data_IF_758812453328
#
_entry.id   IF_758812453328
#
_cell.length_a   1.000
_cell.length_b   1.000
_cell.length_c   1.000
_cell.angle_alpha   90.00
_cell.angle_beta   90.00
_cell.angle_gamma   90.00
#
_symmetry.space_group_name_H-M   'P 1'
#
loop_
_entity.id
_entity.type
_entity.pdbx_description
1 polymer ?
#
# COMPACT_ATOMS: atom_id res chain seq x y z
N UNK A 1 25.84 31.64 5.26
CA UNK A 1 24.51 31.19 5.13
C UNK A 1 23.70 31.56 4.14
N UNK A 2 23.19 30.45 3.01
CA UNK A 2 22.88 30.90 1.86
C UNK A 2 21.05 31.14 2.28
N UNK A 3 20.19 31.53 1.20
CA UNK A 3 18.84 31.89 1.50
C UNK A 3 18.39 31.78 -0.09
N UNK A 4 16.71 31.56 0.19
CA UNK A 4 16.31 31.23 -1.40
C UNK A 4 14.48 31.20 -1.07
N UNK A 5 14.15 31.35 -2.31
CA UNK A 5 12.59 31.40 -2.05
C UNK A 5 12.03 30.09 -3.37
N UNK A 6 11.56 29.56 -2.37
CA UNK A 6 10.00 28.36 -3.15
C UNK A 6 8.77 28.96 -3.29
N UNK A 7 9.23 29.42 -4.36
CA UNK A 7 7.96 30.45 -5.14
C UNK A 7 7.63 29.94 -6.16
N UNK A 8 7.35 28.46 -6.78
CA UNK A 8 6.76 27.90 -7.63
C UNK A 8 5.24 27.12 -6.53
N UNK A 9 4.35 27.10 -7.60
CA UNK A 9 3.64 26.08 -6.97
C UNK A 9 1.86 26.50 -6.15
N UNK A 10 1.13 25.82 -5.35
CA UNK A 10 0.33 26.29 -5.04
C UNK A 10 0.05 27.42 -4.35
N UNK A 11 0.42 27.72 -3.34
CA UNK A 11 0.28 29.08 -2.87
C UNK A 11 0.34 30.26 -3.35
N UNK A 12 1.34 30.38 -4.28
CA UNK A 12 1.06 31.81 -5.08
C UNK A 12 -0.11 31.35 -6.43
N UNK A 13 -0.26 30.64 -6.72
CA UNK A 13 -1.10 30.24 -8.17
C UNK A 13 -3.05 30.29 -7.08
N UNK A 14 -2.90 29.83 -5.50
CA UNK A 14 -4.13 30.30 -5.47
C UNK A 14 -4.41 31.77 -4.95
N UNK A 15 -3.18 32.36 -4.30
CA UNK A 15 -3.49 33.78 -4.39
C UNK A 15 -3.44 34.85 -5.73
N UNK A 16 -3.01 34.33 -6.81
CA UNK A 16 -3.27 34.90 -8.22
C UNK A 16 -4.93 34.60 -8.72
N UNK A 17 -5.36 33.33 -8.48
CA UNK A 17 -6.55 33.20 -9.01
C UNK A 17 -7.89 33.65 -8.00
N UNK A 18 -7.68 33.74 -6.37
CA UNK A 18 -8.16 35.20 -5.68
C UNK A 18 -8.25 36.18 -6.07
N UNK A 19 -7.16 37.06 -6.28
CA UNK A 19 -6.92 38.24 -6.50
C UNK A 19 -6.82 38.57 -7.89
N UNK A 20 -6.71 38.22 -8.93
CA UNK A 20 -6.87 38.06 -10.22
C UNK A 20 -5.18 38.91 -10.47
N UNK A 21 -4.25 38.77 -9.93
CA UNK A 21 -2.76 38.98 -9.32
C UNK A 21 -2.14 38.58 -10.99
N UNK A 22 -0.88 38.65 -11.41
CA UNK A 22 -0.41 37.75 -12.05
C UNK A 22 0.73 37.24 -10.68
N UNK A 23 0.98 35.62 -10.92
CA UNK A 23 1.65 34.59 -10.37
C UNK A 23 3.20 35.50 -10.42
N UNK A 24 3.51 35.82 -11.38
CA UNK A 24 5.29 36.29 -11.31
C UNK A 24 5.31 37.86 -10.34
N UNK A 25 4.61 38.55 -10.93
CA UNK A 25 4.97 40.14 -10.31
C UNK A 25 4.63 40.04 -8.50
N UNK A 26 3.76 39.80 -8.23
CA UNK A 26 3.20 39.37 -6.61
C UNK A 26 4.64 38.73 -6.23
N UNK A 27 4.87 37.67 -6.41
CA UNK A 27 6.01 36.68 -6.33
C UNK A 27 7.25 37.22 -5.85
N UNK A 28 7.76 38.29 -6.96
CA UNK A 28 8.96 39.14 -6.85
C UNK A 28 8.87 40.62 -5.64
N UNK A 29 7.64 40.94 -5.94
CA UNK A 29 7.25 41.83 -5.02
C UNK A 29 7.46 41.36 -3.47
N UNK A 30 6.39 39.93 -3.30
CA UNK A 30 6.61 39.40 -1.65
C UNK A 30 8.17 39.00 -1.63
N UNK A 31 9.05 38.54 -2.37
CA UNK A 31 10.56 38.08 -2.28
C UNK A 31 11.23 39.64 -1.65
N UNK A 32 11.42 40.83 -2.59
CA UNK A 32 11.50 41.95 -2.08
C UNK A 32 11.12 42.46 -0.79
N UNK A 33 9.99 42.44 -0.27
CA UNK A 33 9.18 42.45 0.87
C UNK A 33 10.20 41.80 2.00
N UNK A 34 10.03 40.96 2.21
CA UNK A 34 11.09 39.47 2.93
C UNK A 34 12.05 39.48 2.93
N UNK A 35 13.53 40.31 1.79
CA UNK A 35 14.14 40.21 1.92
C UNK A 35 15.20 40.99 2.86
N UNK A 36 14.32 42.62 2.44
CA UNK A 36 14.36 44.09 3.09
C UNK A 36 14.08 43.40 4.92
N UNK A 37 12.82 42.74 5.44
CA UNK A 37 12.58 42.58 6.51
C UNK A 37 14.18 41.63 7.60
N UNK A 38 14.13 40.60 6.25
CA UNK A 38 15.53 39.74 6.97
C UNK A 38 17.09 40.85 7.28
N UNK A 39 17.10 41.48 6.16
CA UNK A 39 17.75 42.63 6.31
C UNK A 39 18.29 43.27 7.55
N UNK A 40 16.72 44.08 7.86
CA UNK A 40 16.43 44.57 8.76
C UNK A 40 16.66 43.94 10.33
N UNK A 41 16.19 42.55 9.95
CA UNK A 41 16.82 41.28 11.50
C UNK A 41 18.19 41.25 11.64
N UNK A 42 19.06 41.54 10.67
CA UNK A 42 20.48 41.37 11.01
C UNK A 42 20.81 40.36 10.59
N UNK A 43 19.83 39.41 9.86
CA UNK A 43 21.20 38.12 9.91
C UNK A 43 21.73 38.11 8.83
N UNK A 44 22.98 37.82 9.29
CA UNK A 44 23.99 37.07 8.30
C UNK A 44 23.98 36.38 7.04
N UNK A 45 23.43 36.53 6.39
CA UNK A 45 22.52 35.90 4.92
C UNK A 45 23.81 36.11 3.66
N UNK A 46 24.06 35.04 3.21
CA UNK A 46 24.99 35.62 2.05
C UNK A 46 24.12 35.89 0.50
N UNK A 47 23.53 36.82 0.46
CA UNK A 47 22.68 37.13 -0.66
C UNK A 47 23.06 37.11 -2.12
N UNK A 48 24.63 36.90 -2.03
CA UNK A 48 25.22 36.16 -3.40
C UNK A 48 24.84 34.94 -4.15
N UNK A 49 24.39 33.75 -3.23
CA UNK A 49 24.01 32.52 -3.43
C UNK A 49 22.05 32.56 -3.18
N UNK A 50 21.56 33.73 -3.53
CA UNK A 50 20.20 33.74 -3.33
C UNK A 50 19.48 33.10 -4.53
N UNK A 51 18.67 32.22 -4.67
CA UNK A 51 17.95 31.48 -5.32
C UNK A 51 16.53 31.75 -5.48
N UNK A 52 15.60 31.43 -6.48
CA UNK A 52 14.18 31.54 -6.35
C UNK A 52 14.04 30.71 -7.59
N UNK A 53 12.94 29.19 -7.11
CA UNK A 53 12.68 28.40 -7.83
C UNK A 53 11.91 29.13 -8.60
N UNK A 54 11.38 29.92 -9.10
CA UNK A 54 10.48 30.40 -10.12
C UNK A 54 11.31 30.91 -11.04
N UNK A 55 12.44 30.68 -11.05
CA UNK A 55 13.28 32.09 -11.92
C UNK A 55 13.75 30.86 -12.80
N UNK A 56 13.86 31.15 -14.00
CA UNK A 56 14.60 29.66 -15.12
C UNK A 56 16.01 28.88 -15.21
N UNK A 57 16.80 29.80 -14.64
CA UNK A 57 17.99 29.74 -14.32
C UNK A 57 18.10 28.34 -13.00
N UNK A 58 16.94 28.06 -12.35
CA UNK A 58 16.55 26.93 -11.01
C UNK A 58 16.06 26.17 -12.10
N UNK A 59 14.86 26.62 -12.68
CA UNK A 59 14.01 24.87 -12.93
C UNK A 59 14.65 24.60 -14.70
N UNK A 60 15.38 25.26 -14.87
CA UNK A 60 16.23 24.92 -16.15
C UNK A 60 17.23 23.49 -15.98
N UNK A 61 17.62 23.75 -14.57
CA UNK A 61 18.26 22.27 -13.95
C UNK A 61 16.81 21.02 -13.71
N UNK A 62 16.30 21.99 -13.19
CA UNK A 62 14.90 20.66 -12.56
C UNK A 62 14.05 20.25 -13.87
N UNK A 63 14.33 21.10 -15.27
CA UNK A 63 13.90 19.49 -16.33
C UNK A 63 15.05 19.32 -16.96
N UNK A 64 16.15 19.79 -17.36
CA UNK A 64 17.21 18.63 -17.03
C UNK A 64 17.14 17.56 -16.51
N UNK A 65 17.27 17.25 -14.83
CA UNK A 65 17.37 16.28 -14.48
C UNK A 65 16.12 15.48 -14.72
N UNK A 66 14.39 16.02 -14.83
CA UNK A 66 13.46 15.31 -15.61
C UNK A 66 14.15 14.68 -16.43
N UNK A 67 14.46 15.40 -17.76
CA UNK A 67 15.09 14.25 -18.70
C UNK A 67 15.53 13.39 -19.01
N UNK A 68 17.00 13.55 -17.35
CA UNK A 68 17.87 12.35 -17.23
C UNK A 68 16.90 11.22 -16.87
N UNK A 69 15.98 11.47 -15.58
CA UNK A 69 15.53 10.57 -15.09
C UNK A 69 14.48 9.72 -15.66
N UNK A 70 13.89 10.39 -16.76
CA UNK A 70 13.28 9.63 -17.91
C UNK A 70 13.77 9.06 -19.01
N UNK A 71 15.07 9.08 -19.15
CA UNK A 71 16.06 8.62 -19.76
C UNK A 71 16.23 7.22 -19.35
N UNK A 72 16.52 7.74 -17.94
CA UNK A 72 16.92 6.24 -17.09
C UNK A 72 15.70 5.60 -16.74
N UNK A 73 14.36 5.57 -17.07
CA UNK A 73 12.86 4.76 -16.55
C UNK A 73 13.01 5.15 -14.90
N UNK A 74 13.16 6.17 -14.42
CA UNK A 74 13.16 6.38 -13.21
C UNK A 74 11.56 7.64 -13.06
N UNK A 75 11.72 8.17 -14.37
CA UNK A 75 9.99 9.20 -14.81
C UNK A 75 9.50 8.31 -15.60
N UNK A 76 8.35 7.69 -15.17
CA UNK A 76 7.51 7.13 -16.34
C UNK A 76 5.89 7.51 -16.03
N UNK A 77 5.36 7.55 -17.86
CA UNK A 77 4.16 7.67 -17.37
C UNK A 77 3.33 6.29 -17.29
N UNK A 78 2.17 6.81 -16.91
CA UNK A 78 1.22 5.71 -16.27
C UNK A 78 0.01 6.34 -15.62
N UNK A 79 -1.08 5.29 -16.04
CA UNK A 79 -2.48 5.44 -15.53
C UNK A 79 -2.34 5.24 -14.18
N UNK A 80 -2.75 6.20 -13.60
CA UNK A 80 -3.09 6.67 -11.94
C UNK A 80 -3.84 6.71 -11.99
N UNK A 81 -5.04 6.13 -10.81
CA UNK A 81 -5.46 6.67 -9.67
C UNK A 81 -5.07 7.69 -8.96
N UNK A 82 -5.55 8.92 -8.92
CA UNK A 82 -4.88 10.01 -8.55
C UNK A 82 -5.84 10.74 -7.45
N UNK A 83 -5.61 11.40 -6.47
CA UNK A 83 -6.24 11.90 -5.81
C UNK A 83 -6.25 13.61 -6.25
N UNK A 84 -7.78 13.97 -6.85
CA UNK A 84 -8.14 15.24 -7.02
C UNK A 84 -9.14 16.37 -6.89
N UNK A 85 -8.33 16.70 -6.58
CA UNK A 85 -9.34 18.19 -5.86
C UNK A 85 -10.17 19.42 -7.15
N UNK A 86 -11.41 19.39 -7.16
CA UNK A 86 -12.22 19.77 -7.86
C UNK A 86 -11.73 21.58 -7.70
N UNK A 87 -11.78 22.12 -6.47
CA UNK A 87 -12.32 23.08 -5.80
C UNK A 87 -10.51 23.43 -6.28
N UNK A 88 -9.36 23.03 -5.97
CA UNK A 88 -8.16 23.15 -6.29
C UNK A 88 -8.20 23.25 -8.01
N UNK A 89 -8.51 22.50 -9.00
CA UNK A 89 -8.51 21.95 -9.89
C UNK A 89 -7.40 21.74 -10.79
N UNK A 90 -6.64 20.24 -10.04
CA UNK A 90 -5.18 19.94 -9.69
C UNK A 90 -5.53 18.36 -8.87
N UNK A 91 -4.70 17.99 -9.49
CA UNK A 91 -3.89 16.46 -8.39
C UNK A 91 -3.58 16.52 -7.66
N UNK A 92 -3.28 15.87 -6.11
CA UNK A 92 -2.17 15.98 -5.34
C UNK A 92 -1.70 14.80 -4.73
N UNK A 93 -0.70 14.98 -4.98
CA UNK A 93 0.29 13.55 -4.04
C UNK A 93 -0.36 13.18 -2.95
N UNK A 94 0.22 12.16 -2.16
CA UNK A 94 -0.46 11.39 -0.85
C UNK A 94 -0.17 12.15 0.25
N UNK A 95 1.12 13.27 0.02
CA UNK A 95 1.11 13.68 1.10
C UNK A 95 0.27 15.24 1.87
N UNK A 96 0.03 15.45 0.85
CA UNK A 96 -0.78 16.85 0.59
C UNK A 96 -2.47 16.31 0.67
N UNK A 97 -2.48 15.19 1.34
CA UNK A 97 -4.36 14.25 1.50
C UNK A 97 -4.06 14.64 2.88
N UNK A 98 -5.05 15.08 3.98
CA UNK A 98 -5.69 14.67 5.28
C UNK A 98 -6.91 13.84 5.13
N UNK A 99 -6.21 12.73 5.74
CA UNK A 99 -7.52 11.26 6.03
C UNK A 99 -8.54 11.63 7.50
N UNK A 100 -9.71 11.74 6.76
CA UNK A 100 -10.63 11.85 8.69
C UNK A 100 -11.52 10.61 8.29
N UNK A 101 -12.83 10.58 9.24
CA UNK A 101 -14.04 9.56 8.91
C UNK A 101 -14.38 9.79 8.23
N UNK A 102 -14.59 11.41 7.62
CA UNK A 102 -15.50 12.10 6.43
C UNK A 102 -15.19 11.98 5.21
N UNK A 103 -14.10 11.30 4.89
CA UNK A 103 -13.55 11.80 3.51
C UNK A 103 -12.16 11.95 3.64
N UNK A 104 -11.43 12.37 2.12
CA UNK A 104 -10.28 13.01 2.24
C UNK A 104 -10.46 14.29 1.84
N UNK A 105 -9.17 14.97 2.76
CA UNK A 105 -9.37 16.42 2.40
C UNK A 105 -7.77 17.43 1.76
N UNK A 106 -7.96 17.78 1.25
CA UNK A 106 -6.69 18.47 0.96
C UNK A 106 -6.07 19.09 2.04
N UNK A 107 -5.24 19.10 2.17
CA UNK A 107 -4.14 19.86 3.49
C UNK A 107 -3.72 21.11 3.50
N UNK A 108 -4.31 21.57 1.89
CA UNK A 108 -4.35 23.05 1.54
C UNK A 108 -5.96 23.23 1.28
N UNK A 109 -6.58 24.03 2.45
CA UNK A 109 -8.02 24.67 2.29
C UNK A 109 -8.96 23.45 2.62
N UNK A 110 -9.07 22.31 3.24
CA UNK A 110 -9.67 21.36 3.37
C UNK A 110 -10.29 20.85 2.76
N UNK A 111 -10.70 21.04 1.39
CA UNK A 111 -11.71 20.98 0.12
C UNK A 111 -11.42 19.11 -0.23
N UNK A 112 -13.11 18.92 -0.29
CA UNK A 112 -12.82 17.17 -0.74
C UNK A 112 -12.08 16.75 -2.14
N UNK A 113 -11.62 15.15 -1.74
CA UNK A 113 -10.82 14.49 -2.79
C UNK A 113 -11.51 13.52 -3.31
N UNK A 114 -11.67 13.67 -4.66
CA UNK A 114 -11.87 12.96 -4.96
C UNK A 114 -10.94 11.88 -6.01
N UNK A 115 -10.82 10.57 -6.47
CA UNK A 115 -10.35 9.67 -6.83
C UNK A 115 -10.61 9.37 -8.49
N UNK A 116 -9.53 10.20 -8.62
CA UNK A 116 -9.59 9.42 -10.74
C UNK A 116 -8.89 9.44 -11.63
N UNK A 117 -9.38 8.15 -12.14
CA UNK A 117 -8.29 7.63 -13.11
C UNK A 117 -7.66 8.61 -14.32
N UNK A 118 -6.15 8.41 -14.29
CA UNK A 118 -5.56 9.45 -15.66
C UNK A 118 -4.47 9.37 -16.00
N UNK A 119 -3.80 9.52 -16.91
CA UNK A 119 -2.36 9.62 -17.24
C UNK A 119 -1.51 10.60 -16.25
N UNK A 120 -0.46 9.95 -15.68
CA UNK A 120 0.33 11.16 -14.99
C UNK A 120 1.87 10.55 -14.97
N UNK A 121 2.38 11.72 -14.85
CA UNK A 121 4.21 11.50 -14.48
C UNK A 121 4.56 10.93 -13.60
N UNK A 122 5.39 9.87 -13.48
CA UNK A 122 5.19 9.29 -12.00
C UNK A 122 6.80 9.36 -11.50
N UNK A 123 7.63 9.16 -10.50
CA UNK A 123 8.82 9.32 -10.31
C UNK A 123 8.75 7.83 -9.72
N UNK A 124 9.75 6.89 -9.89
CA UNK A 124 10.09 5.34 -9.53
C UNK A 124 10.82 5.23 -8.17
N UNK A 125 10.74 6.34 -7.47
CA UNK A 125 11.03 6.31 -5.99
C UNK A 125 10.96 4.87 -5.41
N UNK A 126 10.00 4.08 -5.53
CA UNK A 126 10.17 2.78 -5.13
C UNK A 126 11.35 1.78 -5.43
N UNK A 127 12.08 2.10 -6.65
CA UNK A 127 13.46 1.23 -6.89
C UNK A 127 14.33 1.81 -5.93
N UNK A 128 14.34 2.50 -5.23
CA UNK A 128 15.32 3.22 -4.08
C UNK A 128 14.72 3.18 -2.78
N UNK A 129 14.11 1.75 -2.13
CA UNK A 129 13.25 2.17 -0.96
C UNK A 129 14.05 1.35 -0.24
N UNK A 130 14.88 0.45 -0.54
CA UNK A 130 15.70 -0.34 0.13
C UNK A 130 17.00 0.29 0.64
N UNK A 131 17.67 1.38 -0.63
CA UNK A 131 18.59 1.97 0.05
C UNK A 131 18.29 3.43 1.01
N UNK A 132 17.28 3.88 0.53
CA UNK A 132 16.58 5.06 1.30
C UNK A 132 16.67 4.44 3.26
N UNK A 133 16.02 3.24 3.23
CA UNK A 133 16.10 2.73 4.37
C UNK A 133 17.65 2.94 5.19
N UNK A 134 18.19 1.90 4.56
CA UNK A 134 19.58 1.77 4.96
C UNK A 134 20.53 2.64 5.14
N UNK A 135 20.20 3.91 4.47
CA UNK A 135 21.17 5.05 4.55
C UNK A 135 20.75 6.05 5.07
N UNK A 136 19.72 5.71 6.08
CA UNK A 136 19.29 6.32 7.41
C UNK A 136 19.93 6.06 8.26
N UNK A 137 20.86 5.04 8.46
CA UNK A 137 21.58 4.88 9.59
C UNK A 137 23.03 5.71 9.61
N UNK A 138 23.29 6.04 8.04
CA UNK A 138 24.25 6.58 8.02
C UNK A 138 24.49 8.36 8.19
N UNK A 139 22.87 8.35 8.75
CA UNK A 139 22.76 10.18 9.09
C UNK A 139 22.75 10.61 10.56
N UNK A 140 23.26 11.06 11.02
CA UNK A 140 23.32 12.24 12.53
C UNK A 140 21.93 12.98 12.16
N UNK A 141 20.97 12.07 12.62
CA UNK A 141 19.47 12.70 12.60
C UNK A 141 18.97 11.93 13.71
N UNK A 142 17.85 13.19 14.47
CA UNK A 142 17.16 11.91 15.94
C UNK A 142 16.38 10.84 15.65
N UNK A 143 16.27 10.00 16.46
CA UNK A 143 15.64 8.79 15.91
C UNK A 143 14.00 8.95 15.67
N UNK A 144 13.87 9.90 16.30
CA UNK A 144 12.21 9.91 16.37
C UNK A 144 12.21 10.62 14.38
N UNK A 145 12.84 11.22 14.16
CA UNK A 145 13.06 11.40 12.40
C UNK A 145 12.88 10.41 11.76
N UNK A 146 14.25 9.48 11.90
CA UNK A 146 14.54 8.42 11.59
C UNK A 146 13.13 7.05 11.67
N UNK A 147 12.53 7.22 12.72
CA UNK A 147 11.87 6.40 12.80
C UNK A 147 10.27 6.56 12.09
N UNK A 148 9.97 8.63 11.42
CA UNK A 148 8.66 8.74 11.05
C UNK A 148 8.87 8.22 9.31
N UNK A 149 10.31 8.09 8.94
CA UNK A 149 10.91 7.96 7.52
C UNK A 149 11.08 5.95 6.94
N UNK A 150 11.24 5.56 8.23
CA UNK A 150 11.15 4.19 8.33
C UNK A 150 9.58 3.51 8.71
N UNK A 151 8.91 4.14 9.41
CA UNK A 151 7.45 3.84 9.23
C UNK A 151 6.56 4.06 7.95
N UNK A 152 7.20 5.44 7.12
CA UNK A 152 6.38 5.73 6.13
C UNK A 152 7.12 4.77 4.95
N UNK A 153 8.08 4.87 4.87
CA UNK A 153 8.71 3.61 4.28
C UNK A 153 8.08 2.07 4.10
N UNK A 154 7.73 1.91 4.79
CA UNK A 154 6.71 0.85 5.77
C UNK A 154 7.62 -0.59 5.12
N UNK A 155 8.53 -0.73 5.32
CA UNK A 155 9.07 -2.13 4.84
C UNK A 155 8.90 -3.02 5.54
N UNK A 156 7.80 -4.42 5.39
CA UNK A 156 7.44 -5.51 5.94
C UNK A 156 8.21 -6.47 4.96
N UNK A 157 8.71 -7.29 6.25
CA UNK A 157 9.27 -8.53 5.49
C UNK A 157 7.72 -9.79 5.56
N UNK A 158 7.55 -10.41 4.50
CA UNK A 158 6.66 -11.79 4.73
C UNK A 158 7.23 -12.68 3.54
N UNK A 159 6.07 -13.76 3.49
CA UNK A 159 6.57 -14.72 2.39
C UNK A 159 5.32 -14.68 1.40
N UNK A 160 5.29 -15.17 0.15
CA UNK A 160 4.54 -15.86 -1.08
C UNK A 160 4.62 -17.35 -0.90
N UNK A 161 3.34 -18.01 -0.74
CA UNK A 161 3.34 -19.40 -0.84
C UNK A 161 2.80 -19.56 -2.52
N UNK A 162 3.13 -20.53 -3.00
CA UNK A 162 2.57 -21.07 -4.16
C UNK A 162 1.83 -22.09 -4.23
N UNK A 163 0.15 -21.93 -4.38
CA UNK A 163 -0.84 -22.81 -4.32
C UNK A 163 -1.25 -23.03 -6.00
N UNK A 164 -1.38 -24.51 -6.07
CA UNK A 164 -1.33 -25.17 -7.41
C UNK A 164 -2.69 -25.28 -7.92
N UNK A 165 -3.11 -24.74 -8.84
CA UNK A 165 -4.41 -24.34 -8.65
C UNK A 165 -5.33 -26.19 -9.16
N UNK A 166 -6.09 -25.95 -9.11
CA UNK A 166 -6.97 -27.62 -9.62
C UNK A 166 -7.62 -26.77 -10.95
N UNK A 167 -6.92 -26.73 -12.27
CA UNK A 167 -7.40 -26.18 -13.30
C UNK A 167 -6.67 -27.48 -14.07
N UNK A 168 -6.85 -27.19 -15.38
CA UNK A 168 -6.40 -28.07 -16.72
C UNK A 168 -4.93 -27.60 -17.00
N UNK A 169 -4.36 -26.26 -16.84
CA UNK A 169 -3.32 -25.66 -17.14
C UNK A 169 -2.45 -26.23 -15.74
N UNK A 170 -2.64 -26.56 -14.91
CA UNK A 170 -1.47 -25.96 -13.84
C UNK A 170 -1.12 -25.08 -12.58
N UNK A 171 -2.20 -23.92 -13.10
CA UNK A 171 -1.69 -22.44 -12.87
C UNK A 171 -1.33 -22.56 -11.54
N UNK A 172 -0.22 -21.70 -11.55
CA UNK A 172 0.28 -21.70 -9.46
C UNK A 172 -0.04 -19.90 -9.30
N UNK A 173 -1.23 -19.45 -8.01
CA UNK A 173 -1.39 -18.47 -7.18
C UNK A 173 -0.27 -18.70 -6.37
N UNK A 174 0.17 -16.90 -6.74
CA UNK A 174 0.86 -16.68 -5.54
C UNK A 174 0.60 -16.11 -4.48
N UNK A 175 0.33 -16.54 -3.16
CA UNK A 175 -0.23 -16.06 -2.04
C UNK A 175 1.02 -15.23 -1.22
N UNK A 176 0.56 -14.02 -0.83
CA UNK A 176 1.61 -13.09 0.09
C UNK A 176 0.71 -13.21 1.24
N UNK A 177 1.53 -13.58 2.79
CA UNK A 177 1.49 -13.09 3.61
C UNK A 177 2.92 -12.53 4.76
N UNK A 178 2.32 -12.20 5.79
CA UNK A 178 3.25 -11.40 6.89
C UNK A 178 3.47 -12.41 8.04
N UNK A 179 2.38 -13.52 7.94
CA UNK A 179 2.48 -14.47 9.24
C UNK A 179 2.64 -16.07 8.47
N UNK A 180 3.69 -16.16 8.18
CA UNK A 180 3.52 -17.58 7.22
C UNK A 180 3.61 -19.00 7.94
N UNK A 181 3.08 -19.08 9.64
CA UNK A 181 3.54 -19.59 10.02
C UNK A 181 2.19 -20.69 10.39
N UNK A 182 0.90 -19.47 10.40
CA UNK A 182 -0.44 -19.62 10.23
C UNK A 182 -0.69 -20.54 8.65
N UNK A 183 0.32 -20.75 8.04
CA UNK A 183 -0.40 -21.24 6.51
C UNK A 183 -1.37 -22.65 6.91
N UNK A 184 -1.14 -23.55 7.61
CA UNK A 184 -2.18 -24.63 8.33
C UNK A 184 -3.31 -24.38 8.48
N UNK A 185 -3.86 -23.06 9.00
CA UNK A 185 -5.21 -22.66 8.97
C UNK A 185 -6.02 -21.86 8.14
N UNK A 186 -5.61 -22.10 6.82
CA UNK A 186 -6.15 -21.48 5.97
C UNK A 186 -7.21 -21.81 5.27
N UNK A 187 -8.11 -21.18 5.61
CA UNK A 187 -9.10 -21.59 4.87
C UNK A 187 -9.97 -20.93 3.99
N UNK A 188 -9.81 -20.23 2.86
CA UNK A 188 -9.89 -19.75 1.44
C UNK A 188 -8.77 -19.18 0.88
N UNK A 189 -8.29 -18.67 -0.10
CA UNK A 189 -7.58 -18.03 -1.03
C UNK A 189 -8.72 -16.40 -1.55
N UNK A 190 -7.80 -15.53 -1.06
CA UNK A 190 -8.71 -14.46 -1.42
C UNK A 190 -7.99 -13.51 -2.36
N UNK A 191 -8.89 -13.20 -4.10
CA UNK A 191 -7.92 -12.07 -4.80
C UNK A 191 -8.75 -11.04 -4.72
N UNK A 192 -8.12 -10.16 -4.89
CA UNK A 192 -8.61 -8.79 -5.41
C UNK A 192 -8.99 -8.85 -6.92
N UNK A 193 -10.15 -7.96 -7.16
CA UNK A 193 -11.25 -8.38 -8.52
C UNK A 193 -10.31 -7.59 -9.46
N UNK A 194 -9.08 -7.06 -9.81
CA UNK A 194 -8.36 -6.62 -10.33
C UNK A 194 -7.13 -7.74 -11.06
N UNK A 195 -6.98 -9.15 -9.89
CA UNK A 195 -6.01 -9.87 -10.15
C UNK A 195 -6.19 -10.51 -11.24
N UNK A 196 -4.91 -10.97 -12.23
CA UNK A 196 -4.66 -11.10 -13.86
C UNK A 196 -5.50 -12.55 -13.89
N UNK A 197 -5.59 -13.26 -12.30
CA UNK A 197 -5.80 -14.59 -12.80
C UNK A 197 -8.01 -15.06 -12.52
N UNK A 198 -8.11 -13.75 -12.22
CA UNK A 198 -9.55 -13.99 -12.05
C UNK A 198 -10.54 -14.55 -13.13
N UNK A 199 -10.29 -13.88 -14.35
CA UNK A 199 -10.56 -14.29 -15.26
C UNK A 199 -11.04 -16.06 -15.55
N UNK A 200 -9.40 -16.63 -15.83
CA UNK A 200 -9.13 -17.94 -16.03
C UNK A 200 -9.01 -18.93 -14.69
N UNK A 201 -9.42 -18.25 -13.64
CA UNK A 201 -9.94 -19.10 -12.55
C UNK A 201 -11.72 -18.98 -12.10
N UNK A 202 -12.38 -18.60 -12.68
CA UNK A 202 -13.77 -18.64 -13.11
C UNK A 202 -14.15 -19.55 -13.61
N UNK A 203 -14.67 -20.43 -13.13
CA UNK A 203 -16.08 -21.14 -13.44
C UNK A 203 -17.02 -21.24 -14.25
N UNK A 204 -17.52 -21.83 -15.36
CA UNK A 204 -18.65 -21.53 -16.05
C UNK A 204 -19.80 -21.12 -15.43
N UNK A 205 -20.35 -21.95 -14.71
CA UNK A 205 -21.50 -21.56 -13.66
C UNK A 205 -21.14 -20.31 -12.60
N UNK A 206 -20.58 -19.92 -12.31
CA UNK A 206 -19.91 -18.57 -11.82
C UNK A 206 -19.61 -17.32 -12.28
N UNK A 207 -19.38 -17.26 -13.86
CA UNK A 207 -19.12 -16.11 -14.44
C UNK A 207 -19.88 -14.72 -14.45
N UNK A 208 -21.24 -15.42 -14.30
CA UNK A 208 -21.98 -14.13 -14.51
C UNK A 208 -22.15 -13.05 -12.76
N UNK A 209 -21.64 -14.06 -11.96
CA UNK A 209 -21.86 -13.65 -10.20
C UNK A 209 -20.67 -12.93 -10.49
N UNK A 210 -19.41 -13.81 -10.65
CA UNK A 210 -18.18 -12.41 -10.91
C UNK A 210 -18.34 -11.31 -11.17
N UNK A 211 -18.99 -11.63 -13.06
CA UNK A 211 -19.04 -10.27 -13.70
C UNK A 211 -19.91 -9.38 -12.99
N UNK A 212 -20.93 -9.59 -12.58
CA UNK A 212 -21.44 -8.72 -11.67
C UNK A 212 -21.08 -7.83 -10.53
N UNK A 213 -19.91 -8.96 -10.00
CA UNK A 213 -19.35 -8.42 -8.95
C UNK A 213 -18.07 -7.56 -9.22
N UNK A 214 -17.57 -8.22 -9.81
CA UNK A 214 -16.40 -6.89 -10.75
C UNK A 214 -16.96 -5.61 -11.54
N UNK A 215 -17.99 -5.60 -11.71
CA UNK A 215 -18.69 -4.00 -12.40
C UNK A 215 -19.15 -3.16 -11.15
N UNK A 216 -19.45 -4.02 -9.82
CA UNK A 216 -19.91 -3.42 -9.10
C UNK A 216 -18.65 -2.58 -8.20
N UNK A 217 -17.50 -3.56 -8.20
CA UNK A 217 -16.64 -3.15 -7.24
C UNK A 217 -15.39 -2.01 -8.03
N UNK A 218 -15.75 -1.85 -9.66
CA UNK A 218 -15.01 -0.97 -10.44
C UNK A 218 -15.63 0.21 -10.22
N UNK A 219 -16.42 0.48 -9.44
CA UNK A 219 -17.22 1.74 -9.19
C UNK A 219 -16.92 1.94 -7.68
N UNK A 220 -16.12 1.54 -6.75
CA UNK A 220 -15.77 1.20 -5.60
C UNK A 220 -14.38 2.41 -5.80
N UNK A 221 -14.31 3.13 -4.74
CA UNK A 221 -12.72 3.71 -4.22
C UNK A 221 -11.98 3.01 -3.61
N UNK A 222 -10.43 2.36 -3.73
CA UNK A 222 -10.31 1.79 -2.62
C UNK A 222 -10.06 2.17 -1.31
N UNK A 223 -10.08 3.83 -0.91
CA UNK A 223 -10.81 3.92 0.23
C UNK A 223 -12.06 3.16 0.51
N UNK A 224 -13.29 3.49 -0.10
CA UNK A 224 -14.47 3.26 0.48
C UNK A 224 -14.34 1.30 0.55
N UNK A 225 -13.10 0.46 -0.02
CA UNK A 225 -12.97 -0.62 -0.09
C UNK A 225 -12.53 -0.75 1.83
N UNK A 226 -11.34 -0.23 1.94
CA UNK A 226 -10.84 -0.12 3.03
C UNK A 226 -11.85 -0.06 4.02
N UNK A 227 -12.38 1.45 4.15
CA UNK A 227 -13.06 0.98 5.28
C UNK A 227 -14.33 0.96 5.58
N UNK A 228 -14.69 0.19 4.14
CA UNK A 228 -16.19 -0.59 4.29
C UNK A 228 -15.73 -1.68 5.39
N UNK A 229 -16.90 -1.95 6.53
CA UNK A 229 -16.81 -3.19 7.46
C UNK A 229 -17.62 -4.09 6.62
N UNK A 230 -18.63 -4.46 6.07
CA UNK A 230 -19.26 -5.25 5.65
C UNK A 230 -18.47 -5.75 4.45
N UNK A 231 -17.82 -6.72 4.22
CA UNK A 231 -16.94 -7.76 3.43
C UNK A 231 -17.70 -8.37 2.67
N UNK A 232 -18.26 -8.01 0.84
CA UNK A 232 -18.39 -8.53 0.19
C UNK A 232 -17.48 -9.73 -0.62
N UNK A 233 -17.77 -10.55 -1.01
CA UNK A 233 -17.26 -11.40 -1.58
C UNK A 233 -17.93 -12.44 -2.66
N UNK A 234 -17.46 -12.89 -4.14
CA UNK A 234 -18.02 -13.95 -4.50
C UNK A 234 -17.06 -15.03 -4.86
N UNK A 235 -17.42 -16.07 -5.00
CA UNK A 235 -16.65 -17.81 -5.06
C UNK A 235 -16.43 -17.87 -6.69
N UNK A 236 -15.17 -18.51 -6.65
CA UNK A 236 -14.61 -18.28 -8.16
C UNK A 236 -15.10 -19.84 -9.10
N UNK A 237 -15.90 -20.89 -7.77
CA UNK A 237 -16.07 -22.20 -8.17
C UNK A 237 -14.92 -22.79 -8.53
N UNK A 238 -13.52 -22.22 -8.20
CA UNK A 238 -12.24 -22.85 -8.38
C UNK A 238 -11.66 -22.68 -6.96
N UNK A 239 -11.16 -23.97 -7.00
CA UNK A 239 -9.83 -24.69 -5.58
C UNK A 239 -8.26 -24.69 -5.90
N UNK A 240 -7.72 -24.35 -5.00
CA UNK A 240 -6.40 -24.30 -5.16
C UNK A 240 -6.15 -25.71 -4.06
N UNK A 241 -4.62 -26.55 -4.05
CA UNK A 241 -4.45 -27.38 -3.71
C UNK A 241 -3.17 -26.44 -2.48
N UNK A 242 -3.73 -26.89 -0.91
CA UNK A 242 -2.94 -26.59 -0.04
C UNK A 242 -1.15 -27.98 0.22
N UNK A 243 -0.04 -26.47 0.14
CA UNK A 243 0.93 -26.86 -0.60
C UNK A 243 1.28 -28.46 0.59
N UNK A 244 1.29 -28.51 1.58
CA UNK A 244 1.24 -29.00 2.89
C UNK A 244 0.56 -30.39 3.07
N UNK A 245 -1.03 -29.55 3.20
CA UNK A 245 -2.21 -30.13 3.54
C UNK A 245 -2.68 -31.10 2.42
N UNK A 246 -2.10 -31.12 1.16
CA UNK A 246 -2.61 -31.24 0.25
C UNK A 246 -4.57 -31.07 0.04
N UNK A 247 -4.88 -30.13 0.91
CA UNK A 247 -6.41 -29.91 1.13
C UNK A 247 -6.82 -28.95 -0.18
N UNK A 248 -8.25 -29.27 -0.64
CA UNK A 248 -8.44 -28.12 -1.52
C UNK A 248 -9.09 -27.10 -0.80
N UNK A 249 -8.87 -25.73 -1.01
CA UNK A 249 -8.79 -24.85 -0.56
C UNK A 249 -9.93 -23.49 -1.20
N UNK A 250 -10.82 -23.21 -1.33
CA UNK A 250 -11.87 -22.50 -2.44
C UNK A 250 -11.29 -21.34 -2.38
N UNK A 251 -11.03 -20.48 -3.68
CA UNK A 251 -10.85 -19.11 -4.14
C UNK A 251 -11.71 -18.50 -4.59
N UNK A 252 -11.52 -17.11 -3.87
CA UNK A 252 -12.31 -16.81 -3.77
C UNK A 252 -12.27 -14.78 -4.04
N UNK A 253 -12.73 -13.92 -4.60
CA UNK A 253 -12.70 -12.50 -5.29
C UNK A 253 -13.73 -12.01 -3.76
N UNK A 254 -12.35 -10.80 -3.46
CA UNK A 254 -13.17 -9.55 -2.59
C UNK A 254 -12.25 -8.65 -2.71
N UNK A 255 -12.93 -7.35 -2.77
CA UNK A 255 -12.72 -5.88 -2.84
C UNK A 255 -11.72 -5.55 -1.57
N UNK A 256 -11.96 -6.19 -0.63
CA UNK A 256 -11.22 -5.82 0.41
C UNK A 256 -9.56 -5.91 0.45
N UNK A 257 -9.49 -6.64 -0.71
CA UNK A 257 -7.57 -7.21 -1.19
C UNK A 257 -7.39 -6.50 -2.11
N UNK A 258 -6.57 -5.90 -2.00
CA UNK A 258 -5.64 -4.37 -2.63
C UNK A 258 -4.71 -5.35 -4.03
N UNK A 259 -4.99 -4.62 -4.91
CA UNK A 259 -4.17 -5.41 -6.21
C UNK A 259 -2.33 -4.90 -6.00
N UNK A 260 -2.11 -4.38 -5.48
CA UNK A 260 -0.79 -4.00 -5.38
C UNK A 260 -0.56 -4.31 -4.05
N UNK A 261 -0.80 -4.95 -3.15
CA UNK A 261 -0.73 -5.00 -1.47
C UNK A 261 -0.15 -7.32 -1.89
N UNK A 262 1.36 -7.49 -2.13
CA UNK A 262 1.93 -8.50 -1.78
C UNK A 262 1.67 -8.83 -3.16
N UNK A 263 0.88 -9.80 -4.02
CA UNK A 263 0.50 -10.37 -5.33
C UNK A 263 -0.38 -10.27 -5.87
N UNK A 264 -1.35 -9.47 -4.85
CA UNK A 264 -3.09 -8.86 -5.05
C UNK A 264 -3.56 -9.92 -4.95
N UNK A 265 -3.27 -11.28 -3.89
CA UNK A 265 -3.72 -12.49 -3.67
C UNK A 265 -3.33 -12.58 -1.85
N UNK A 266 -3.99 -13.10 -0.97
CA UNK A 266 -4.23 -13.21 0.43
C UNK A 266 -4.42 -14.49 1.24
N UNK A 267 -4.14 -15.09 2.05
CA UNK A 267 -4.89 -16.45 2.22
C UNK A 267 -5.11 -16.13 4.30
N UNK A 268 -6.75 -16.15 3.23
CA UNK A 268 -7.94 -16.23 4.80
C UNK A 268 -7.45 -17.22 6.06
N UNK A 269 -6.97 -16.87 7.43
CA UNK A 269 -6.65 -17.34 8.33
C UNK A 269 -7.24 -16.96 9.53
N UNK A 270 -9.09 -17.66 9.61
CA UNK A 270 -10.14 -17.05 10.50
C UNK A 270 -9.72 -16.74 12.07
N UNK A 271 -8.65 -18.09 12.45
CA UNK A 271 -8.89 -18.24 13.56
C UNK A 271 -7.48 -17.11 14.41
N UNK A 272 -7.33 -16.17 13.33
CA UNK A 272 -5.56 -15.39 14.08
C UNK A 272 -5.95 -13.87 13.25
N UNK A 273 -6.94 -13.28 12.55
CA UNK A 273 -7.55 -12.41 11.65
C UNK A 273 -9.01 -11.97 12.38
N UNK A 274 -9.42 -10.77 12.32
CA UNK A 274 -10.62 -10.89 12.88
C UNK A 274 -11.36 -10.46 11.31
N UNK A 275 -10.64 -9.97 10.38
CA UNK A 275 -11.39 -9.88 9.09
C UNK A 275 -11.55 -10.98 8.68
N UNK A 276 -10.85 -11.67 8.47
CA UNK A 276 -10.90 -13.22 7.88
C UNK A 276 -11.75 -14.02 8.87
N UNK A 277 -12.04 -14.14 10.06
CA UNK A 277 -13.35 -14.93 11.26
C UNK A 277 -14.46 -14.29 10.73
N UNK A 278 -14.39 -13.39 10.49
CA UNK A 278 -16.19 -12.31 9.66
C UNK A 278 -16.92 -12.60 8.59
N UNK A 279 -15.38 -13.11 7.66
CA UNK A 279 -15.43 -13.76 6.57
C UNK A 279 -15.87 -15.32 6.35
N UNK A 280 -15.34 -15.48 7.33
CA UNK A 280 -15.34 -17.23 7.30
C UNK A 280 -16.96 -17.41 7.97
N UNK A 281 -16.91 -16.61 8.90
CA UNK A 281 -19.01 -16.90 9.41
C UNK A 281 -19.45 -16.32 8.52
N UNK A 282 -19.37 -15.45 7.85
CA UNK A 282 -20.14 -15.01 6.51
C UNK A 282 -20.52 -16.12 5.76
N UNK A 283 -19.39 -16.72 4.74
CA UNK A 283 -19.56 -17.53 3.91
C UNK A 283 -19.11 -19.28 4.26
N UNK A 284 -19.31 -18.85 5.81
CA UNK A 284 -19.62 -20.56 6.08
C UNK A 284 -18.26 -21.46 6.11
N UNK A 285 -17.20 -20.66 6.35
CA UNK A 285 -15.63 -21.56 6.16
C UNK A 285 -14.85 -22.42 7.32
N UNK A 286 -14.22 -23.14 7.33
CA UNK A 286 -13.48 -24.14 8.30
C UNK A 286 -12.71 -22.92 9.22
N UNK A 287 -12.79 -23.01 10.19
CA UNK A 287 -12.22 -22.09 11.18
C UNK A 287 -11.23 -23.14 11.78
N UNK A 288 -9.93 -23.07 11.60
CA UNK A 288 -8.97 -24.35 12.40
C UNK A 288 -7.97 -23.67 13.38
N UNK A 289 -8.11 -23.97 14.70
CA UNK A 289 -7.26 -23.60 15.53
C UNK A 289 -5.83 -23.73 15.67
N UNK A 290 -4.92 -22.85 15.48
CA UNK A 290 -3.50 -23.70 15.20
C UNK A 290 -2.54 -23.16 16.65
N UNK A 291 -3.13 -22.86 17.11
CA UNK A 291 -2.13 -22.68 18.95
C UNK A 291 -3.09 -24.48 19.66
N UNK A 292 -1.84 -24.57 20.61
CA UNK A 292 -2.40 -25.18 22.18
C UNK A 292 -2.95 -24.64 23.31
N UNK A 293 -3.94 -25.39 23.64
CA UNK A 293 -5.20 -24.99 23.96
C UNK A 293 -4.29 -25.24 26.00
N UNK A 294 -4.08 -24.14 26.64
CA UNK A 294 -3.02 -24.46 27.95
C UNK A 294 -4.43 -25.13 29.37
N UNK A 295 -5.24 -24.39 29.05
CA UNK A 295 -6.58 -25.30 30.24
C UNK A 295 -7.63 -26.19 29.46
N UNK A 296 -8.01 -27.03 30.36
CA UNK A 296 -9.51 -27.88 30.46
C UNK A 296 -10.57 -27.61 30.65
N UNK A 297 -11.05 -26.21 29.46
CA UNK A 297 -12.55 -25.76 28.67
C UNK A 297 -12.62 -25.21 27.34
N UNK A 298 -13.57 -26.41 26.64
CA UNK A 298 -13.72 -25.62 25.36
C UNK A 298 -13.05 -24.75 25.01
N UNK A 299 -11.93 -24.37 24.40
CA UNK A 299 -11.06 -23.14 24.22
C UNK A 299 -11.26 -22.25 22.72
N UNK A 300 -11.95 -23.52 21.83
CA UNK A 300 -11.79 -23.29 20.15
C UNK A 300 -13.32 -23.67 19.89
N UNK A 301 -14.31 -24.72 20.56
CA UNK A 301 -15.63 -25.42 19.83
C UNK A 301 -15.85 -24.27 19.47
N UNK A 302 -16.21 -23.00 20.36
CA UNK A 302 -17.06 -22.24 19.61
C UNK A 302 -16.61 -21.04 20.07
N UNK A 303 -15.95 -20.68 18.69
CA UNK A 303 -15.29 -19.26 18.85
C UNK A 303 -15.80 -17.56 18.74
N UNK A 304 -15.88 -16.84 19.85
CA UNK A 304 -17.26 -16.04 19.53
C UNK A 304 -16.44 -14.54 18.74
N UNK A 305 -15.06 -15.29 18.82
CA UNK A 305 -14.39 -14.25 18.09
C UNK A 305 -12.69 -14.96 17.80
N UNK A 306 -12.58 -13.86 17.10
CA UNK A 306 -10.81 -14.81 16.63
C UNK A 306 -9.47 -14.27 18.11
N UNK A 307 -8.59 -15.27 18.01
CA UNK A 307 -7.73 -15.19 18.85
C UNK A 307 -6.07 -14.80 18.26
N UNK A 308 -5.77 -13.40 19.04
CA UNK A 308 -4.04 -12.74 18.47
C UNK A 308 -3.27 -13.56 19.00
N UNK A 309 -2.82 -14.12 17.78
CA UNK A 309 -1.85 -15.11 18.58
C UNK A 309 -0.42 -14.04 18.50
N UNK A 310 0.48 -14.50 19.56
CA UNK A 310 1.25 -14.15 20.38
C UNK A 310 2.48 -14.81 20.62
N UNK A 311 3.59 -14.08 20.69
CA UNK A 311 4.97 -14.90 20.57
C UNK A 311 5.81 -15.97 21.60
N UNK A 312 4.55 -15.79 22.66
CA UNK A 312 4.10 -17.17 23.87
C UNK A 312 3.53 -18.34 22.95
N UNK A 313 2.39 -18.15 22.36
CA UNK A 313 1.53 -19.46 21.48
C UNK A 313 2.36 -20.37 21.21
N UNK A 314 2.17 -21.55 21.53
CA UNK A 314 2.96 -22.73 20.61
C UNK A 314 1.95 -23.23 20.04
N UNK A 315 2.56 -23.56 18.74
CA UNK A 315 1.90 -23.94 17.58
C UNK A 315 1.22 -25.43 17.56
N UNK A 316 0.05 -25.63 17.22
CA UNK A 316 -0.64 -27.13 17.11
C UNK A 316 -1.69 -27.19 15.64
N UNK A 317 -2.06 -28.14 15.54
CA UNK A 317 -3.00 -28.67 14.46
C UNK A 317 -1.84 -28.45 13.29
N UNK A 318 -0.82 -28.00 13.19
CA UNK A 318 -0.14 -27.55 12.04
C UNK A 318 1.51 -28.14 11.30
N UNK A 319 0.99 -29.84 11.63
CA UNK A 319 1.97 -30.77 11.00
C UNK A 319 3.46 -30.57 11.69
N UNK A 320 4.50 -30.83 11.54
CA UNK A 320 5.86 -30.56 11.44
C UNK A 320 6.30 -28.93 12.45
N UNK A 321 4.80 -28.02 12.64
CA UNK A 321 5.42 -27.09 13.11
C UNK A 321 4.67 -27.02 14.60
N UNK A 322 3.78 -28.07 14.64
CA UNK A 322 3.47 -28.22 16.44
C UNK A 322 4.72 -28.32 17.51
N UNK A 323 3.99 -28.00 18.63
CA UNK A 323 5.05 -27.75 19.58
C UNK A 323 6.61 -26.69 19.31
N UNK A 324 6.46 -25.93 18.54
CA UNK A 324 7.12 -24.95 18.47
C UNK A 324 6.57 -23.81 18.54
N UNK A 325 7.49 -22.25 19.16
CA UNK A 325 6.61 -21.48 19.46
C UNK A 325 6.60 -20.45 18.14
N UNK A 326 5.95 -19.43 18.13
CA UNK A 326 5.87 -18.84 16.81
C UNK A 326 7.21 -18.03 16.07
N UNK A 327 8.36 -17.82 16.71
CA UNK A 327 9.38 -17.63 15.88
C UNK A 327 10.22 -18.70 15.49
N UNK A 328 10.43 -19.38 16.17
CA UNK A 328 10.78 -21.18 15.87
C UNK A 328 9.77 -21.62 14.73
N UNK A 329 8.65 -21.06 14.71
CA UNK A 329 7.59 -22.33 13.47
C UNK A 329 7.76 -21.12 12.06
N UNK A 330 7.74 -19.74 12.08
CA UNK A 330 8.44 -18.48 11.09
C UNK A 330 9.44 -19.39 10.62
N UNK A 331 10.78 -19.51 11.27
CA UNK A 331 11.76 -19.83 10.69
C UNK A 331 11.78 -21.19 9.95
N UNK A 332 10.91 -22.11 10.28
CA UNK A 332 11.27 -23.23 10.17
C UNK A 332 10.45 -23.67 9.00
N UNK A 333 9.01 -22.56 8.92
CA UNK A 333 8.02 -22.76 7.63
C UNK A 333 8.59 -22.17 6.53
N UNK A 334 9.20 -21.33 6.79
CA UNK A 334 9.83 -20.20 5.55
C UNK A 334 11.22 -21.07 5.27
N UNK A 335 11.92 -21.68 5.89
CA UNK A 335 13.51 -22.58 5.39
C UNK A 335 12.32 -23.79 5.02
N UNK A 336 11.85 -24.76 4.86
CA UNK A 336 11.12 -25.82 4.19
C UNK A 336 10.45 -25.45 3.15
N UNK A 337 9.78 -24.07 3.28
CA UNK A 337 9.18 -23.49 2.02
C UNK A 337 9.91 -23.29 0.67
N UNK A 338 10.88 -23.03 1.27
CA UNK A 338 12.02 -21.89 0.27
C UNK A 338 13.26 -23.55 -0.10
N UNK A 339 12.92 -24.30 0.63
CA UNK A 339 13.96 -25.73 0.47
C UNK A 339 12.86 -26.40 -1.10
N UNK A 340 11.91 -26.64 -0.27
CA UNK A 340 11.00 -27.32 -1.15
C UNK A 340 10.50 -26.65 -2.15
N UNK A 341 10.86 -25.61 -2.92
CA UNK A 341 10.26 -24.22 -3.58
C UNK A 341 8.58 -24.38 -3.84
N UNK A 342 8.20 -24.09 -2.53
CA UNK A 342 6.79 -23.96 -2.52
C UNK A 342 6.41 -22.70 -1.64
N UNK A 343 7.48 -21.61 -2.04
CA UNK A 343 7.46 -20.53 -2.16
C UNK A 343 9.04 -19.54 -2.07
N UNK A 344 8.95 -18.05 -1.78
CA UNK A 344 9.91 -16.96 -1.89
C UNK A 344 9.84 -16.41 -0.35
N UNK A 345 10.64 -15.49 0.03
CA UNK A 345 10.50 -14.42 0.64
C UNK A 345 10.16 -13.35 0.05
N UNK A 346 9.64 -12.03 0.35
CA UNK A 346 8.94 -11.01 -0.34
C UNK A 346 9.02 -9.95 0.58
N UNK A 347 9.29 -9.05 0.13
CA UNK A 347 9.40 -7.37 1.16
C UNK A 347 8.16 -6.51 0.81
N UNK A 348 7.07 -6.10 1.01
CA UNK A 348 6.24 -5.56 0.84
C UNK A 348 6.47 -4.00 1.60
N UNK A 349 6.36 -2.96 0.51
CA UNK A 349 6.35 -1.63 1.07
C UNK A 349 5.18 -1.08 1.48
N UNK A 350 4.87 0.28 2.06
CA UNK A 350 3.82 1.17 2.12
C UNK A 350 3.70 2.69 1.15
N UNK A 351 5.36 2.80 1.05
CA UNK A 351 5.40 3.84 0.35
C UNK A 351 5.56 3.29 -1.48
N UNK A 352 4.19 4.61 -2.35
CA UNK A 352 4.30 4.19 -3.36
C UNK A 352 5.16 5.03 -4.69
N UNK A 353 4.96 5.15 -5.57
CA UNK A 353 5.50 5.90 -6.41
C UNK A 353 5.11 7.36 -6.38
N UNK A 354 6.10 8.14 -6.45
CA UNK A 354 5.14 9.30 -6.10
C UNK A 354 5.38 10.56 -7.47
N UNK A 355 3.51 10.41 -7.33
CA UNK A 355 3.61 11.51 -8.25
C UNK A 355 3.87 13.07 -8.60
N UNK A 356 4.54 13.56 -9.47
CA UNK A 356 4.48 15.17 -8.88
C UNK A 356 3.95 15.91 -10.24
N UNK A 357 3.47 15.26 -11.45
CA UNK A 357 2.80 15.99 -12.35
C UNK A 357 1.54 16.85 -11.82
N UNK A 358 1.18 18.22 -11.83
CA UNK A 358 0.33 18.75 -11.91
C UNK A 358 -0.69 19.41 -13.03
N UNK A 359 -1.87 19.48 -12.71
CA UNK A 359 -2.53 20.25 -13.82
C UNK A 359 -3.01 21.67 -13.79
N UNK A 360 -1.84 22.50 -14.21
CA UNK A 360 -2.31 24.09 -13.82
C UNK A 360 -1.70 25.28 -14.36
#
# INVERSE_FOLDING_TARGET
HPFGWDSFGLPAEQYALKTGNNPRSFTYQNINNFKKQIKMLGKGVDWDKELSTSHPSFYGWTQWMFKKFYENKIAVLQDVEVNFCEKLGTVLANEEIISTEKGLFSERGNYPVVKKKMKQWVLKITSFLDRLLQDLELLDWPSQLKNIQSNWIGKKKGFIFYFSVLSENNDILEIFTTKPMTIFGVSALVLSPEHSLVFKLTKKEHIDDVNLYLAETKNKTELNRQINKQKTAVFTGSYAIHPFTKKQIPIWISDYVLPYYGTGGVMSVPFCDERDFDFAKKYNLEILSIVECKTTDSCFRNLEKCYPISDKDILANSSFLNGLNVEEANNKIIEISTKDKLGRIHFTYQMRDWIFSRQR
#
